data_IF_461916330363
#
_entry.id   IF_461916330363
#
_cell.length_a   1.000
_cell.length_b   1.000
_cell.length_c   1.000
_cell.angle_alpha   90.00
_cell.angle_beta   90.00
_cell.angle_gamma   90.00
#
_symmetry.space_group_name_H-M   'P 1'
#
loop_
_entity.id
_entity.type
_entity.pdbx_description
1 polymer ?
#
# COMPACT_ATOMS: atom_id res chain seq x y z
N UNK A 1 -33.55 36.88 -14.67
CA UNK A 1 -34.49 35.34 -14.25
C UNK A 1 -34.55 34.53 -14.78
N UNK A 2 -34.14 34.28 -16.18
CA UNK A 2 -34.22 33.16 -17.04
C UNK A 2 -32.98 31.94 -17.20
N UNK A 3 -31.53 32.84 -17.12
CA UNK A 3 -30.48 32.47 -16.63
C UNK A 3 -30.34 31.46 -15.11
N UNK A 4 -30.71 32.19 -14.43
CA UNK A 4 -30.48 31.88 -12.65
C UNK A 4 -31.76 31.00 -12.78
N UNK A 5 -33.07 30.46 -13.36
CA UNK A 5 -33.84 29.42 -13.08
C UNK A 5 -33.15 28.02 -13.72
N UNK A 6 -32.38 28.50 -15.28
CA UNK A 6 -32.07 27.65 -16.22
C UNK A 6 -30.61 26.99 -14.95
N UNK A 7 -29.95 27.70 -14.17
CA UNK A 7 -28.61 27.15 -13.30
C UNK A 7 -29.08 26.43 -12.02
N UNK A 8 -30.56 26.86 -11.40
CA UNK A 8 -31.20 26.50 -11.04
C UNK A 8 -31.82 24.95 -10.97
N UNK A 9 -32.49 24.55 -11.95
CA UNK A 9 -33.03 23.44 -12.48
C UNK A 9 -31.69 22.59 -12.68
N UNK A 10 -30.81 23.24 -13.42
CA UNK A 10 -29.20 21.98 -13.50
C UNK A 10 -29.07 21.86 -12.30
N UNK A 11 -28.32 22.99 -11.45
CA UNK A 11 -28.28 22.16 -10.00
C UNK A 11 -29.17 21.34 -9.21
N UNK A 12 -30.42 21.38 -9.32
CA UNK A 12 -31.50 20.28 -9.01
C UNK A 12 -31.27 19.49 -9.58
N UNK A 13 -31.15 19.48 -10.86
CA UNK A 13 -30.99 18.02 -11.61
C UNK A 13 -29.50 17.12 -11.25
N UNK A 14 -28.44 18.11 -11.12
CA UNK A 14 -27.65 17.00 -10.84
C UNK A 14 -27.59 16.57 -9.04
N UNK A 15 -28.22 16.96 -7.86
CA UNK A 15 -28.46 16.95 -6.85
C UNK A 15 -29.58 15.74 -6.57
N UNK A 16 -30.31 15.74 -7.46
CA UNK A 16 -31.30 14.62 -7.74
C UNK A 16 -30.69 13.45 -8.03
N UNK A 17 -30.00 13.85 -9.27
CA UNK A 17 -29.36 12.63 -10.33
C UNK A 17 -28.06 11.84 -10.05
N UNK A 18 -27.21 12.84 -9.73
CA UNK A 18 -26.06 12.21 -9.16
C UNK A 18 -25.82 10.74 -8.04
N UNK A 19 -26.70 10.95 -6.79
CA UNK A 19 -26.91 10.40 -5.82
C UNK A 19 -27.30 9.06 -6.62
N UNK A 20 -28.04 8.98 -7.08
CA UNK A 20 -28.81 7.80 -7.63
C UNK A 20 -27.39 7.01 -9.26
N UNK A 21 -26.88 7.58 -9.74
CA UNK A 21 -25.86 7.36 -10.55
C UNK A 21 -25.23 5.85 -10.31
N UNK A 22 -25.06 5.82 -8.97
CA UNK A 22 -24.50 4.42 -8.96
C UNK A 22 -25.44 3.31 -8.44
N UNK A 23 -26.72 3.35 -8.62
CA UNK A 23 -28.10 2.30 -8.57
C UNK A 23 -28.04 2.14 -10.37
N UNK A 24 -28.05 3.04 -11.11
CA UNK A 24 -28.65 2.75 -12.77
C UNK A 24 -26.74 2.42 -13.30
N UNK A 25 -25.39 2.87 -12.49
CA UNK A 25 -24.31 2.10 -13.50
C UNK A 25 -23.42 1.60 -11.95
N UNK A 26 -24.03 0.47 -11.72
CA UNK A 26 -22.83 -0.88 -11.50
C UNK A 26 -22.84 -1.64 -12.32
N UNK A 27 -20.86 -1.24 -13.04
CA UNK A 27 -20.90 -2.17 -13.66
C UNK A 27 -20.84 -3.62 -13.14
N UNK A 28 -21.25 -4.75 -14.25
CA UNK A 28 -21.02 -5.78 -14.08
C UNK A 28 -20.17 -6.29 -14.13
N UNK A 29 -19.83 -7.46 -13.40
CA UNK A 29 -18.58 -8.28 -13.27
C UNK A 29 -17.80 -8.49 -14.28
N UNK A 30 -18.42 -8.62 -15.33
CA UNK A 30 -17.49 -8.71 -16.37
C UNK A 30 -17.51 -7.63 -17.16
N UNK A 31 -18.20 -6.28 -16.76
CA UNK A 31 -17.04 -5.03 -17.08
C UNK A 31 -16.32 -4.68 -16.41
N UNK A 32 -16.31 -4.76 -15.13
CA UNK A 32 -15.47 -4.35 -14.20
C UNK A 32 -13.61 -5.23 -14.49
N UNK A 33 -13.92 -6.67 -14.99
CA UNK A 33 -12.72 -7.43 -15.32
C UNK A 33 -12.39 -6.91 -17.08
N UNK A 34 -13.34 -6.49 -17.72
CA UNK A 34 -12.64 -5.59 -19.02
C UNK A 34 -12.07 -4.59 -18.83
N UNK A 35 -12.46 -3.50 -17.80
CA UNK A 35 -11.55 -2.58 -17.74
C UNK A 35 -10.69 -3.05 -16.64
N UNK A 36 -10.25 -3.49 -15.55
CA UNK A 36 -9.23 -4.24 -15.21
C UNK A 36 -8.10 -4.83 -16.65
N UNK A 37 -8.76 -5.91 -17.13
CA UNK A 37 -7.65 -5.95 -17.94
C UNK A 37 -7.47 -4.88 -19.50
N UNK A 38 -8.04 -4.28 -19.44
CA UNK A 38 -7.67 -2.76 -20.02
C UNK A 38 -6.82 -1.72 -19.85
N UNK A 39 -7.05 -1.99 -17.83
CA UNK A 39 -5.76 -1.19 -17.41
C UNK A 39 -4.26 -1.99 -17.10
N UNK A 40 -4.58 -3.06 -17.16
CA UNK A 40 -3.33 -3.81 -17.19
C UNK A 40 -2.31 -3.98 -18.30
N UNK A 41 -3.12 -4.15 -19.77
CA UNK A 41 -2.78 -3.79 -21.01
C UNK A 41 -2.29 -2.64 -21.35
N UNK A 42 -2.78 -1.38 -20.53
CA UNK A 42 -2.29 -0.47 -20.97
C UNK A 42 -0.89 -0.17 -20.29
N UNK A 43 -0.85 -0.40 -18.98
CA UNK A 43 0.66 -0.80 -18.31
C UNK A 43 1.28 -1.35 -18.99
N UNK A 44 1.14 -2.60 -19.53
CA UNK A 44 1.77 -3.32 -20.28
C UNK A 44 2.96 -2.78 -21.06
N UNK A 45 2.01 -2.30 -22.07
CA UNK A 45 2.42 -2.00 -23.40
C UNK A 45 3.44 -0.38 -22.80
N UNK A 46 3.05 0.44 -21.85
CA UNK A 46 4.06 1.58 -21.42
C UNK A 46 5.47 0.52 -21.38
N UNK A 47 5.28 0.03 -20.16
CA UNK A 47 6.67 -1.08 -20.00
C UNK A 47 7.35 -1.73 -20.97
N UNK A 48 6.71 -2.25 -21.99
CA UNK A 48 7.04 -2.84 -23.16
C UNK A 48 8.01 -1.71 -23.94
N UNK A 49 7.18 -0.56 -24.22
CA UNK A 49 8.03 0.51 -24.76
C UNK A 49 8.77 1.20 -24.49
N UNK A 50 9.22 1.35 -23.12
CA UNK A 50 10.32 1.82 -22.54
C UNK A 50 11.76 1.62 -22.91
N UNK A 51 12.47 2.42 -23.55
CA UNK A 51 13.75 2.36 -24.11
C UNK A 51 14.71 1.38 -23.03
N UNK A 52 15.72 0.69 -23.47
CA UNK A 52 16.66 0.09 -22.54
C UNK A 52 17.57 0.96 -22.34
N UNK A 53 17.32 0.80 -20.46
CA UNK A 53 18.37 2.04 -19.31
C UNK A 53 17.20 3.08 -19.06
N UNK A 54 15.54 3.23 -19.20
CA UNK A 54 14.85 3.99 -18.96
C UNK A 54 13.97 2.80 -17.90
N UNK A 55 13.64 3.53 -17.30
CA UNK A 55 13.32 2.61 -15.47
C UNK A 55 11.64 3.08 -15.69
N UNK A 56 10.73 2.13 -15.47
CA UNK A 56 9.17 2.22 -15.10
C UNK A 56 9.55 3.07 -14.00
N UNK A 57 8.20 4.02 -14.01
CA UNK A 57 8.34 4.79 -12.32
C UNK A 57 9.11 6.39 -12.55
N UNK A 58 10.20 5.99 -13.43
CA UNK A 58 11.13 7.55 -13.51
C UNK A 58 10.91 8.35 -12.67
N UNK A 59 9.77 9.47 -13.59
CA UNK A 59 9.04 10.38 -13.45
C UNK A 59 8.81 10.59 -11.57
N UNK A 60 7.97 9.78 -11.46
CA UNK A 60 7.66 9.27 -9.67
C UNK A 60 8.81 10.15 -8.72
N UNK A 61 9.90 9.20 -9.21
CA UNK A 61 11.35 9.36 -8.57
C UNK A 61 11.69 10.30 -8.35
N UNK A 62 11.92 11.52 -9.85
CA UNK A 62 12.11 12.88 -9.32
C UNK A 62 11.50 13.76 -8.85
N UNK A 63 10.02 13.34 -8.73
CA UNK A 63 9.25 14.00 -7.02
C UNK A 63 10.00 13.39 -5.87
N UNK A 64 9.60 12.30 -5.72
CA UNK A 64 9.19 11.62 -4.44
C UNK A 64 10.22 10.43 -4.94
N UNK A 65 11.10 9.62 -4.26
CA UNK A 65 11.66 9.04 -4.48
C UNK A 65 11.12 7.58 -3.49
N UNK A 66 10.47 7.51 -2.97
CA UNK A 66 9.46 6.37 -2.12
C UNK A 66 8.34 6.43 -3.19
N UNK A 67 7.90 7.30 -3.50
CA UNK A 67 6.55 7.35 -4.38
C UNK A 67 7.27 6.01 -6.00
N UNK A 68 7.57 6.31 -6.20
CA UNK A 68 8.91 5.57 -7.04
C UNK A 68 8.48 3.85 -6.55
N UNK A 69 9.54 3.52 -5.75
CA UNK A 69 8.87 2.46 -4.79
C UNK A 69 7.94 1.47 -4.73
N UNK A 70 6.57 2.90 -3.97
CA UNK A 70 5.46 2.13 -3.86
C UNK A 70 4.58 1.58 -5.52
N UNK A 71 5.11 2.82 -6.02
CA UNK A 71 4.45 2.67 -7.47
C UNK A 71 4.98 1.35 -8.17
N UNK A 72 6.35 0.83 -8.46
CA UNK A 72 6.94 -0.06 -8.70
C UNK A 72 6.31 -1.72 -7.92
N UNK A 73 6.41 -1.18 -6.54
CA UNK A 73 5.69 -2.32 -5.47
C UNK A 73 4.01 -2.53 -5.58
N UNK A 74 3.28 -1.70 -6.15
CA UNK A 74 1.53 -2.00 -6.82
C UNK A 74 1.36 -2.43 -7.96
N UNK A 75 2.43 -2.16 -9.08
CA UNK A 75 1.62 -2.64 -10.00
C UNK A 75 2.78 -4.02 -9.90
N UNK A 76 3.90 -3.99 -9.26
CA UNK A 76 4.27 -5.76 -9.36
C UNK A 76 3.39 -6.48 -8.42
N UNK A 77 2.78 -6.13 -7.27
CA UNK A 77 1.56 -6.82 -7.33
C UNK A 77 0.24 -6.73 -8.13
N UNK A 78 0.22 -6.20 -8.83
CA UNK A 78 -1.36 -5.80 -9.43
C UNK A 78 -0.75 -7.29 -11.19
N UNK A 79 0.84 -6.96 -11.34
CA UNK A 79 0.94 -8.09 -12.30
C UNK A 79 1.17 -9.85 -11.98
N UNK A 80 1.61 -9.83 -10.94
CA UNK A 80 1.49 -11.44 -10.32
C UNK A 80 0.25 -11.43 -10.39
N UNK A 81 -0.96 -10.90 -9.89
CA UNK A 81 -2.40 -11.09 -10.27
C UNK A 81 -2.67 -11.76 -11.29
N UNK A 82 -2.44 -10.45 -12.21
CA UNK A 82 -2.86 -10.91 -13.54
C UNK A 82 -2.20 -12.04 -14.30
N UNK A 83 -0.89 -12.12 -13.80
CA UNK A 83 -0.59 -13.45 -14.35
C UNK A 83 -1.12 -14.71 -13.91
N UNK A 84 -1.59 -14.70 -12.68
CA UNK A 84 -2.50 -16.01 -11.84
C UNK A 84 -4.29 -15.46 -12.78
N UNK A 85 -4.64 -14.29 -12.99
CA UNK A 85 -5.76 -14.51 -13.16
C UNK A 85 -6.01 -14.84 -14.53
N UNK A 86 -5.11 -14.59 -15.44
CA UNK A 86 -5.16 -14.84 -16.94
C UNK A 86 -3.93 -15.28 -17.72
N UNK A 87 -3.62 -16.50 -17.33
CA UNK A 87 -2.66 -17.95 -17.91
C UNK A 87 -2.04 -17.86 -18.77
N UNK A 88 -3.00 -17.56 -19.89
CA UNK A 88 -2.60 -17.65 -21.26
C UNK A 88 -1.79 -16.17 -21.25
N UNK A 89 -2.14 -15.11 -20.75
CA UNK A 89 -0.65 -13.93 -21.27
C UNK A 89 -0.16 -14.00 -19.93
N UNK A 90 -0.17 -15.32 -19.04
CA UNK A 90 1.29 -15.15 -17.67
C UNK A 90 2.67 -14.58 -18.45
N UNK A 91 3.13 -15.35 -19.36
CA UNK A 91 4.33 -15.28 -19.42
C UNK A 91 4.61 -13.63 -20.05
N UNK A 92 3.54 -12.85 -20.44
CA UNK A 92 3.84 -11.40 -20.81
C UNK A 92 3.87 -10.56 -19.54
N UNK A 93 3.17 -10.88 -18.50
CA UNK A 93 2.73 -9.88 -17.16
C UNK A 93 4.15 -10.72 -16.60
N UNK A 94 4.43 -11.71 -16.34
CA UNK A 94 6.18 -12.32 -15.55
C UNK A 94 7.17 -11.29 -16.58
N UNK A 95 6.97 -11.26 -17.44
CA UNK A 95 8.69 -10.45 -18.38
C UNK A 95 8.20 -8.69 -18.14
N UNK A 96 7.34 -8.64 -17.56
CA UNK A 96 7.22 -7.14 -17.40
C UNK A 96 7.37 -7.08 -16.07
N UNK A 97 7.08 -7.73 -14.75
CA UNK A 97 7.07 -8.19 -13.45
C UNK A 97 8.59 -8.50 -12.96
N UNK A 98 9.51 -9.28 -14.27
CA UNK A 98 10.89 -9.49 -14.42
C UNK A 98 11.66 -8.38 -14.07
N UNK A 99 11.14 -7.58 -15.01
CA UNK A 99 11.79 -6.53 -15.42
C UNK A 99 12.09 -5.44 -14.38
N UNK A 100 10.32 -5.56 -13.67
CA UNK A 100 10.56 -3.93 -12.82
C UNK A 100 11.01 -4.58 -11.39
N UNK A 101 11.50 -6.02 -11.16
CA UNK A 101 11.77 -6.40 -10.11
C UNK A 101 13.76 -6.32 -10.28
N UNK A 102 14.34 -6.94 -11.46
CA UNK A 102 15.07 -6.59 -12.22
C UNK A 102 16.04 -5.00 -11.85
N UNK A 103 15.44 -4.16 -12.16
CA UNK A 103 15.56 -2.59 -12.73
C UNK A 103 15.25 -1.88 -11.19
N UNK A 104 14.65 -2.68 -9.95
CA UNK A 104 14.44 -2.49 -8.59
C UNK A 104 15.94 -2.59 -7.84
N UNK A 105 16.18 -4.38 -7.75
CA UNK A 105 17.14 -4.60 -7.06
C UNK A 105 18.41 -3.79 -8.25
N UNK A 106 18.41 -3.28 -9.35
CA UNK A 106 19.51 -2.69 -9.79
C UNK A 106 20.38 -0.93 -9.52
N UNK A 107 18.83 -0.90 -8.73
CA UNK A 107 18.83 0.89 -8.73
C UNK A 107 19.20 0.74 -7.25
N UNK A 108 18.86 -0.56 -6.51
CA UNK A 108 19.01 -0.65 -5.07
C UNK A 108 20.55 -0.87 -4.92
N UNK A 109 21.11 -2.02 -5.78
CA UNK A 109 22.96 -2.33 -5.88
C UNK A 109 23.71 -1.02 -5.53
N UNK A 110 23.05 -0.14 -6.55
CA UNK A 110 23.75 0.79 -6.74
C UNK A 110 23.91 2.09 -6.06
N UNK A 111 22.32 2.58 -5.74
CA UNK A 111 22.51 3.53 -4.64
C UNK A 111 22.11 2.78 -3.24
N UNK A 112 22.21 1.86 -2.76
CA UNK A 112 21.35 1.13 -1.45
C UNK A 112 20.09 1.48 -1.11
N UNK A 113 19.75 0.98 -0.47
CA UNK A 113 18.22 1.24 0.55
C UNK A 113 17.87 3.02 0.06
N UNK A 114 18.85 3.84 0.72
CA UNK A 114 19.10 5.13 0.28
C UNK A 114 18.11 5.72 -0.90
N UNK A 115 18.51 5.23 -1.90
CA UNK A 115 17.83 5.55 -3.04
C UNK A 115 16.28 5.76 -3.02
N UNK A 116 15.28 5.16 -2.36
CA UNK A 116 14.44 5.03 -2.32
C UNK A 116 13.77 5.93 -1.09
N UNK A 117 14.95 6.39 -0.50
CA UNK A 117 14.39 7.66 1.06
C UNK A 117 14.46 8.70 0.33
N UNK A 118 13.26 9.29 1.37
CA UNK A 118 13.57 11.00 1.25
C UNK A 118 14.73 11.73 1.70
N UNK A 119 15.24 12.42 1.68
CA UNK A 119 16.66 13.30 2.14
C UNK A 119 16.87 13.37 3.17
N UNK A 120 15.95 13.39 4.42
CA UNK A 120 16.21 13.43 5.60
C UNK A 120 16.92 11.99 6.31
N UNK A 121 16.22 10.47 5.62
CA UNK A 121 16.58 9.57 5.74
C UNK A 121 17.51 9.19 5.32
N UNK A 122 17.99 9.90 4.06
CA UNK A 122 19.30 9.63 3.21
C UNK A 122 20.38 9.90 4.28
N UNK A 123 20.14 10.90 5.24
CA UNK A 123 21.14 11.89 5.73
C UNK A 123 21.51 11.32 7.12
N UNK A 124 20.76 10.54 7.74
CA UNK A 124 21.11 9.32 9.03
C UNK A 124 21.42 8.19 8.81
N UNK A 125 22.48 7.98 9.28
CA UNK A 125 22.65 6.56 9.63
C UNK A 125 21.53 5.26 11.02
N UNK A 126 20.97 5.15 9.94
CA UNK A 126 20.33 3.47 10.51
C UNK A 126 19.99 1.99 9.97
N UNK A 127 19.69 1.47 10.49
CA UNK A 127 20.32 0.02 10.16
C UNK A 127 19.40 0.01 8.73
N UNK A 128 18.55 -1.23 9.24
CA UNK A 128 17.33 -2.09 8.02
C UNK A 128 15.86 -0.80 7.79
N UNK A 129 16.00 -0.28 6.74
CA UNK A 129 14.33 0.42 6.82
C UNK A 129 13.22 -0.54 6.86
N UNK A 130 12.67 -0.56 7.40
CA UNK A 130 11.05 -1.69 7.27
C UNK A 130 10.88 -1.08 6.14
N UNK A 131 10.68 0.03 6.06
CA UNK A 131 9.84 0.80 4.69
C UNK A 131 10.59 -0.19 2.90
N UNK A 132 11.71 0.09 3.11
CA UNK A 132 12.66 -0.55 1.27
C UNK A 132 12.52 -1.82 1.56
N UNK A 133 13.23 -2.73 2.56
CA UNK A 133 13.09 -3.91 2.52
C UNK A 133 11.48 -4.50 2.45
N UNK A 134 10.17 -3.90 3.20
CA UNK A 134 9.06 -4.62 2.83
C UNK A 134 8.43 -4.87 1.80
N UNK A 135 9.04 -3.59 0.68
CA UNK A 135 8.56 -3.18 -0.41
C UNK A 135 9.01 -4.41 -1.08
N UNK A 136 10.07 -4.90 -1.80
CA UNK A 136 10.78 -5.23 -2.29
C UNK A 136 10.68 -6.64 -1.40
N UNK A 137 10.56 -7.00 -0.25
CA UNK A 137 10.35 -8.85 0.09
C UNK A 137 8.71 -9.09 -0.69
N UNK A 138 7.66 -7.76 -0.63
CA UNK A 138 6.68 -8.20 -1.19
C UNK A 138 6.78 -8.25 -2.48
N UNK A 139 7.62 -7.42 -3.14
CA UNK A 139 7.61 -7.72 -5.14
C UNK A 139 8.35 -9.23 -5.27
N UNK A 140 9.33 -9.88 -4.36
CA UNK A 140 9.92 -10.87 -4.68
C UNK A 140 9.17 -11.88 -4.45
N UNK A 141 8.08 -11.94 -2.98
CA UNK A 141 7.50 -12.76 -3.05
C UNK A 141 6.29 -13.41 -3.85
N UNK A 142 5.89 -12.15 -3.88
CA UNK A 142 4.75 -11.99 -5.06
C UNK A 142 4.85 -12.78 -6.49
N UNK A 143 6.53 -12.27 -6.94
CA UNK A 143 7.16 -13.07 -8.21
C UNK A 143 7.08 -14.67 -8.56
N UNK A 144 7.37 -15.18 -6.68
CA UNK A 144 8.15 -16.47 -6.98
C UNK A 144 6.50 -17.19 -6.42
N UNK A 145 5.65 -16.80 -5.98
CA UNK A 145 4.01 -17.39 -5.75
C UNK A 145 3.46 -17.20 -7.20
N UNK A 146 3.61 -16.86 -8.06
CA UNK A 146 3.48 -17.22 -9.44
C UNK A 146 4.07 -18.41 -10.11
N UNK A 147 5.35 -17.83 -10.44
CA UNK A 147 6.37 -19.05 -10.93
C UNK A 147 8.01 -18.77 -10.12
N UNK A 148 8.46 -20.06 -9.93
CA UNK A 148 9.35 -19.77 -9.35
C UNK A 148 10.60 -19.54 -10.42
N UNK A 149 11.52 -18.58 -9.32
CA UNK A 149 12.28 -17.99 -10.02
C UNK A 149 13.81 -18.23 -9.78
N UNK A 150 14.57 -18.95 -9.68
CA UNK A 150 15.79 -19.48 -8.57
C UNK A 150 16.90 -18.24 -8.28
N UNK A 151 17.13 -17.28 -8.69
CA UNK A 151 17.60 -16.38 -8.87
C UNK A 151 17.14 -15.74 -7.41
N UNK A 152 15.95 -15.19 -7.21
CA UNK A 152 15.09 -14.77 -6.44
C UNK A 152 15.31 -15.09 -5.04
N UNK A 153 15.30 -16.56 -5.00
CA UNK A 153 15.38 -17.30 -3.71
C UNK A 153 16.41 -16.91 -2.69
N UNK A 154 17.63 -16.19 -2.84
CA UNK A 154 18.37 -16.11 -2.05
C UNK A 154 18.36 -14.46 -1.54
N UNK A 155 17.99 -13.80 -2.31
CA UNK A 155 17.83 -12.65 -1.77
C UNK A 155 16.59 -12.26 -1.07
N UNK A 156 15.05 -13.12 -1.65
CA UNK A 156 14.13 -12.58 -1.18
C UNK A 156 14.79 -13.87 0.41
N UNK A 157 15.35 -14.53 0.59
CA UNK A 157 15.41 -15.30 2.31
C UNK A 157 16.39 -14.56 3.02
N UNK A 158 16.81 -13.35 2.35
CA UNK A 158 18.61 -12.49 2.89
C UNK A 158 17.25 -11.41 3.57
N UNK A 159 16.31 -10.52 3.02
CA UNK A 159 15.69 -9.61 2.98
C UNK A 159 14.68 -10.12 4.41
N UNK A 160 14.05 -11.13 4.16
CA UNK A 160 13.41 -11.50 5.22
C UNK A 160 13.85 -12.02 6.20
N UNK A 161 15.31 -12.75 6.36
CA UNK A 161 16.03 -12.69 7.59
C UNK A 161 16.40 -11.22 8.31
N UNK A 162 16.63 -10.01 7.36
CA UNK A 162 16.57 -8.96 7.65
C UNK A 162 15.79 -8.34 8.73
N UNK A 163 14.63 -8.94 7.96
CA UNK A 163 12.96 -8.42 8.19
C UNK A 163 12.96 -8.56 10.01
N UNK A 164 12.55 -10.13 9.58
CA UNK A 164 12.72 -10.65 11.02
C UNK A 164 13.96 -10.32 12.32
N UNK A 165 14.67 -10.37 11.53
CA UNK A 165 16.00 -9.82 12.64
C UNK A 165 15.49 -8.49 13.35
N UNK A 166 15.26 -7.36 12.30
CA UNK A 166 15.13 -6.25 12.65
C UNK A 166 13.45 -6.16 13.44
N UNK A 167 12.13 -6.71 12.97
CA UNK A 167 11.57 -6.53 14.12
C UNK A 167 11.32 -7.88 15.52
N UNK A 168 12.63 -8.32 15.82
CA UNK A 168 12.79 -9.35 16.91
C UNK A 168 13.90 -8.12 17.87
N UNK A 169 14.38 -7.29 17.13
CA UNK A 169 14.98 -6.34 18.07
C UNK A 169 14.47 -5.05 19.18
N UNK A 170 14.83 -5.13 20.20
CA UNK A 170 14.30 -3.81 21.28
C UNK A 170 13.33 -4.51 21.55
N UNK A 171 12.52 -3.16 22.89
CA UNK A 171 11.35 -3.64 23.53
C UNK A 171 10.29 -4.11 22.26
N UNK A 172 9.38 -5.17 22.22
CA UNK A 172 9.75 -6.39 21.41
C UNK A 172 8.67 -5.78 19.56
N UNK A 173 9.04 -6.05 18.88
CA UNK A 173 8.33 -5.49 17.39
C UNK A 173 8.54 -4.10 16.79
N UNK A 174 9.09 -2.89 17.09
CA UNK A 174 8.95 -1.79 16.53
C UNK A 174 10.34 -1.68 15.84
N UNK A 175 10.35 -1.76 14.61
CA UNK A 175 11.65 -1.59 13.67
C UNK A 175 11.60 -0.35 12.80
N UNK A 176 12.25 0.70 12.88
CA UNK A 176 12.75 1.92 11.95
C UNK A 176 12.40 1.92 10.84
N UNK A 177 11.39 2.20 10.00
CA UNK A 177 11.11 2.48 8.51
C UNK A 177 12.07 3.79 8.32
N UNK A 178 12.49 4.85 8.77
CA UNK A 178 13.45 5.99 8.91
C UNK A 178 13.90 6.33 10.18
N UNK A 179 14.62 7.35 10.42
CA UNK A 179 15.54 7.26 11.80
C UNK A 179 14.72 7.70 12.74
N UNK A 180 14.48 7.42 13.71
CA UNK A 180 13.27 7.33 14.83
C UNK A 180 11.99 7.73 14.60
N UNK A 181 11.65 6.94 13.30
CA UNK A 181 9.99 6.94 12.90
C UNK A 181 9.99 5.22 12.57
N UNK A 182 8.67 4.87 12.82
CA UNK A 182 8.40 3.32 12.58
C UNK A 182 6.85 4.07 11.85
N UNK A 183 6.71 3.14 11.06
CA UNK A 183 5.05 3.47 10.11
C UNK A 183 4.57 1.67 9.79
N UNK A 184 3.49 1.68 10.49
CA UNK A 184 2.66 1.15 10.47
C UNK A 184 2.34 -0.16 9.31
N UNK A 185 2.09 1.05 7.82
CA UNK A 185 2.01 0.58 6.78
C UNK A 185 3.51 -0.64 6.37
N UNK A 186 4.88 -0.12 6.81
CA UNK A 186 5.76 -0.97 6.63
C UNK A 186 6.15 -2.07 7.74
N UNK A 187 5.29 -2.03 8.99
CA UNK A 187 5.30 -3.26 9.70
C UNK A 187 4.24 -4.56 9.54
N UNK A 188 3.15 -3.70 9.03
CA UNK A 188 2.18 -4.56 8.50
C UNK A 188 3.13 -5.10 7.22
N UNK A 189 3.50 -4.65 6.46
CA UNK A 189 4.54 -5.16 4.98
C UNK A 189 5.29 -6.01 5.27
N UNK A 190 5.91 -6.10 5.87
CA UNK A 190 6.91 -7.04 6.81
C UNK A 190 6.62 -8.12 7.25
N UNK A 191 5.74 -8.13 8.20
CA UNK A 191 4.17 -9.27 8.38
C UNK A 191 3.91 -9.70 7.50
N UNK A 192 3.10 -9.20 6.47
CA UNK A 192 2.75 -9.99 4.85
C UNK A 192 4.10 -10.56 4.27
N UNK A 193 5.13 -10.31 4.26
CA UNK A 193 5.97 -10.60 3.46
C UNK A 193 6.65 -11.86 3.85
N UNK A 194 6.86 -12.15 5.64
CA UNK A 194 7.46 -12.81 6.44
C UNK A 194 6.07 -14.39 6.23
N UNK A 195 4.93 -13.75 6.08
CA UNK A 195 3.90 -14.89 5.57
C UNK A 195 4.12 -15.24 4.30
N UNK A 196 4.30 -15.00 3.28
CA UNK A 196 4.26 -15.18 1.95
C UNK A 196 5.52 -15.95 1.87
N UNK A 197 6.59 -15.62 2.85
CA UNK A 197 7.92 -16.51 2.50
C UNK A 197 7.65 -17.49 3.36
N UNK A 198 7.02 -17.75 4.19
CA UNK A 198 6.70 -19.00 4.90
C UNK A 198 6.18 -20.41 4.43
N UNK A 199 5.06 -19.45 3.16
CA UNK A 199 4.09 -20.27 2.39
C UNK A 199 5.16 -20.75 1.37
N UNK A 200 6.35 -20.31 1.19
CA UNK A 200 7.00 -20.80 -0.01
C UNK A 200 8.35 -21.58 0.22
N UNK A 201 8.64 -21.31 1.78
CA UNK A 201 10.10 -21.89 2.34
C UNK A 201 9.98 -23.27 3.58
N UNK A 202 8.66 -22.80 3.80
CA UNK A 202 8.36 -23.88 4.92
C UNK A 202 8.92 -23.31 6.39
N UNK A 203 9.46 -22.41 6.14
CA UNK A 203 9.81 -21.81 7.42
C UNK A 203 8.43 -20.91 8.29
N UNK A 204 8.67 -20.74 9.78
CA UNK A 204 7.40 -20.92 10.74
C UNK A 204 7.67 -19.20 11.36
N UNK A 205 7.67 -17.95 10.51
CA UNK A 205 7.36 -16.67 11.77
C UNK A 205 6.19 -16.29 12.27
N UNK A 206 5.27 -17.06 12.54
CA UNK A 206 3.79 -17.35 12.92
C UNK A 206 4.28 -16.20 14.76
N UNK A 207 4.92 -17.05 15.71
CA UNK A 207 5.62 -16.34 16.80
C UNK A 207 5.49 -15.25 16.68
N UNK A 208 6.38 -14.37 15.73
CA UNK A 208 7.10 -13.01 15.85
C UNK A 208 5.72 -12.34 15.79
N UNK A 209 4.81 -12.77 14.87
CA UNK A 209 3.57 -12.14 14.10
C UNK A 209 2.56 -12.08 15.34
N UNK A 210 2.26 -13.11 16.11
CA UNK A 210 1.31 -13.02 16.99
C UNK A 210 2.01 -11.73 18.32
N UNK A 211 3.34 -12.38 18.53
CA UNK A 211 4.14 -10.54 19.66
C UNK A 211 3.83 -9.71 19.01
N UNK A 212 4.18 -9.05 18.30
CA UNK A 212 3.64 -8.15 17.36
C UNK A 212 2.25 -7.64 17.41
N UNK A 213 1.29 -8.60 17.52
CA UNK A 213 0.27 -8.31 17.50
C UNK A 213 -0.60 -7.56 18.88
N UNK A 214 -0.13 -8.62 19.57
CA UNK A 214 -0.27 -8.77 21.17
C UNK A 214 0.30 -6.68 21.14
N UNK A 215 1.83 -7.03 21.27
CA UNK A 215 2.25 -5.32 21.55
C UNK A 215 1.45 -4.12 20.63
N UNK A 216 1.17 -4.84 19.36
CA UNK A 216 0.11 -3.61 18.72
C UNK A 216 -0.85 -3.45 19.13
N UNK A 217 -2.15 -4.66 19.68
CA UNK A 217 -2.96 -4.15 19.96
C UNK A 217 -2.88 -3.25 21.58
N UNK A 218 -2.12 -3.59 22.65
CA UNK A 218 -1.67 -2.93 23.51
C UNK A 218 -1.32 -1.09 23.81
N UNK A 219 -0.65 -1.20 22.68
CA UNK A 219 0.39 0.34 22.62
C UNK A 219 0.11 0.83 21.19
N UNK A 220 -0.56 0.39 19.75
CA UNK A 220 -0.64 1.00 18.71
C UNK A 220 -2.23 1.17 18.23
N UNK A 221 -2.80 0.90 19.10
CA UNK A 221 -4.72 0.84 18.82
C UNK A 221 -4.64 2.45 19.42
N UNK A 222 -5.24 3.06 18.64
CA UNK A 222 -5.90 4.50 19.22
C UNK A 222 -7.43 4.27 19.83
N UNK A 223 -6.65 4.51 21.63
CA UNK A 223 -8.08 4.28 22.41
C UNK A 223 -9.51 5.03 21.89
N UNK A 224 -9.27 6.00 21.44
CA UNK A 224 -10.53 6.72 21.24
C UNK A 224 -11.46 6.67 20.11
N UNK A 225 -10.37 5.79 18.84
CA UNK A 225 -11.32 5.26 17.22
C UNK A 225 -11.40 3.83 17.62
N UNK A 226 -10.50 3.38 18.21
CA UNK A 226 -9.66 1.44 18.58
C UNK A 226 -9.52 1.05 17.14
N UNK A 227 -9.23 1.89 16.36
CA UNK A 227 -7.72 1.54 15.20
C UNK A 227 -6.49 1.46 15.12
N UNK A 228 -5.84 0.92 14.78
CA UNK A 228 -4.76 1.49 14.34
C UNK A 228 -3.64 3.01 13.88
N UNK A 229 -2.85 3.10 14.66
CA UNK A 229 -2.12 4.21 14.36
C UNK A 229 -1.61 4.18 13.19
N UNK A 230 -1.05 5.18 12.48
CA UNK A 230 -0.21 5.43 11.34
C UNK A 230 1.41 5.54 11.89
N UNK A 231 2.36 5.96 12.77
CA UNK A 231 3.63 6.32 13.31
C UNK A 231 3.76 6.27 14.51
N UNK A 232 5.20 5.88 14.73
CA UNK A 232 5.32 5.63 16.11
C UNK A 232 6.97 5.72 16.24
N UNK A 233 7.29 5.92 17.54
CA UNK A 233 8.31 5.74 17.75
C UNK A 233 9.18 4.25 18.26
N UNK A 234 10.10 3.79 18.20
CA UNK A 234 10.87 2.54 18.58
C UNK A 234 10.11 2.66 20.11
N UNK A 235 10.35 3.48 21.08
CA UNK A 235 9.71 3.19 22.19
C UNK A 235 8.02 2.76 22.94
N UNK A 236 7.37 3.04 21.21
CA UNK A 236 6.19 2.70 21.43
C UNK A 236 5.14 4.06 21.67
N UNK A 237 5.88 5.41 21.56
CA UNK A 237 5.79 6.83 21.62
C UNK A 237 4.76 6.99 20.53
N UNK A 238 3.47 6.84 20.28
CA UNK A 238 2.47 7.59 19.74
C UNK A 238 2.84 8.70 18.29
N UNK A 239 3.03 8.85 17.34
CA UNK A 239 3.36 10.32 16.39
C UNK A 239 2.08 10.87 15.96
N UNK A 240 1.81 9.62 14.93
CA UNK A 240 0.49 10.00 14.32
C UNK A 240 -0.64 8.98 14.23
N UNK A 241 -1.98 9.56 14.39
CA UNK A 241 -3.14 8.71 14.67
C UNK A 241 -3.65 8.18 13.68
N UNK A 242 -4.54 7.80 13.55
CA UNK A 242 -5.40 6.33 12.66
C UNK A 242 -5.55 7.12 10.78
N UNK A 243 -4.15 6.81 10.05
CA UNK A 243 -4.40 7.68 9.14
C UNK A 243 -4.82 6.63 7.88
N UNK A 244 -5.79 7.50 7.19
CA UNK A 244 -6.59 6.89 5.95
C UNK A 244 -5.58 5.88 5.07
N UNK A 245 -4.51 6.76 4.53
CA UNK A 245 -3.86 6.47 3.25
C UNK A 245 -3.03 4.98 4.09
N UNK A 246 -2.44 5.45 5.10
CA UNK A 246 -1.79 3.70 5.63
C UNK A 246 -2.37 2.58 6.05
N UNK A 247 -3.90 2.85 6.64
CA UNK A 247 -4.54 2.09 7.50
C UNK A 247 -4.98 0.88 6.64
N UNK A 248 -5.95 1.44 5.12
CA UNK A 248 -6.11 0.46 4.50
C UNK A 248 -5.12 -0.38 4.01
N UNK A 249 -3.78 -0.05 3.37
CA UNK A 249 -2.70 -0.84 3.06
C UNK A 249 -2.39 -2.31 4.27
N UNK A 250 -2.09 -1.28 4.77
CA UNK A 250 -2.13 -2.23 6.81
C UNK A 250 -3.35 -3.07 7.10
N UNK A 251 -4.03 -2.80 6.73
CA UNK A 251 -6.11 -3.66 6.97
C UNK A 251 -5.56 -5.05 5.89
N UNK A 252 -4.91 -4.44 5.09
CA UNK A 252 -5.19 -5.82 3.73
C UNK A 252 -3.64 -6.72 3.89
N UNK A 253 -2.91 -5.98 4.62
CA UNK A 253 -1.57 -7.11 5.01
C UNK A 253 -1.68 -7.83 5.91
N UNK A 254 -2.37 -6.97 7.22
CA UNK A 254 -3.40 -7.62 8.08
C UNK A 254 -3.82 -9.35 8.07
N UNK A 255 -4.54 -9.27 6.41
CA UNK A 255 -5.39 -10.51 6.38
C UNK A 255 -4.89 -11.50 5.90
N UNK A 256 -3.47 -11.37 5.72
CA UNK A 256 -2.61 -12.51 5.94
C UNK A 256 -1.87 -12.79 6.81
N UNK A 257 -2.22 -12.04 8.20
CA UNK A 257 -1.56 -12.35 9.33
C UNK A 257 -2.32 -13.07 10.28
N UNK A 258 -3.38 -12.25 10.39
CA UNK A 258 -4.48 -12.13 11.13
C UNK A 258 -5.98 -11.75 10.61
N UNK A 259 -6.40 -12.58 9.56
CA UNK A 259 -7.86 -12.21 9.40
C UNK A 259 -8.60 -11.28 9.97
N UNK A 260 -9.10 -12.30 11.34
CA UNK A 260 -9.72 -11.48 12.48
C UNK A 260 -9.54 -10.07 12.97
N UNK A 261 -8.39 -9.97 13.07
CA UNK A 261 -8.26 -8.48 13.94
C UNK A 261 -8.21 -7.57 12.26
N UNK A 262 -7.79 -7.81 11.32
CA UNK A 262 -8.07 -7.90 9.54
C UNK A 262 -9.24 -6.90 9.93
N UNK A 263 -10.31 -7.90 9.67
CA UNK A 263 -11.49 -7.30 9.75
C UNK A 263 -12.26 -6.43 10.45
N UNK A 264 -11.40 -6.87 11.95
CA UNK A 264 -12.26 -5.62 12.86
C UNK A 264 -11.73 -4.27 12.20
N UNK A 265 -10.28 -4.33 12.50
CA UNK A 265 -10.15 -2.69 11.97
C UNK A 265 -10.35 -1.96 10.43
N UNK A 266 -10.95 -2.81 9.68
CA UNK A 266 -11.71 -2.68 7.87
C UNK A 266 -13.06 -2.02 8.42
N UNK A 267 -13.63 -2.74 9.64
CA UNK A 267 -14.81 -2.12 9.80
C UNK A 267 -15.10 -0.92 10.64
N UNK A 268 -14.23 -0.91 11.38
CA UNK A 268 -14.15 0.39 12.00
C UNK A 268 -13.83 1.56 11.19
N UNK A 269 -12.86 1.01 10.36
CA UNK A 269 -12.37 2.12 9.54
C UNK A 269 -13.21 2.48 8.92
N UNK A 270 -14.26 1.60 8.35
CA UNK A 270 -15.24 2.25 7.52
C UNK A 270 -16.29 2.25 8.00
N UNK A 271 -16.62 2.54 9.06
CA UNK A 271 -17.29 3.51 9.96
C UNK A 271 -17.11 4.85 10.07
N UNK A 272 -16.01 5.00 10.20
CA UNK A 272 -14.88 6.42 10.73
C UNK A 272 -15.01 7.36 9.71
N UNK A 273 -14.05 6.45 8.64
CA UNK A 273 -13.40 7.04 7.48
C UNK A 273 -13.98 6.60 5.78
N UNK A 274 -15.08 5.94 6.13
CA UNK A 274 -15.94 6.33 4.82
C UNK A 274 -16.72 7.15 4.99
N UNK A 275 -17.33 7.93 3.69
CA UNK A 275 -18.03 9.12 3.09
C UNK A 275 -18.67 8.57 1.97
N UNK A 276 -20.14 8.90 1.85
CA UNK A 276 -20.76 8.53 1.19
C UNK A 276 -21.42 10.03 0.35
N UNK A 277 -20.91 10.48 -1.16
CA UNK A 277 -20.88 11.67 -1.57
C UNK A 277 -21.51 11.49 -2.75
N UNK A 278 -22.86 12.06 -3.14
CA UNK A 278 -23.56 12.38 -4.46
C UNK A 278 -23.36 10.58 -5.10
N UNK A 279 -23.22 9.57 -4.69
CA UNK A 279 -23.28 8.51 -5.40
C UNK A 279 -21.90 7.65 -5.50
N UNK A 280 -21.04 8.12 -5.06
CA UNK A 280 -19.85 8.10 -4.50
C UNK A 280 -19.00 7.85 -3.14
N UNK A 281 -18.27 6.78 -2.97
CA UNK A 281 -17.87 6.23 -2.06
C UNK A 281 -16.41 7.15 -2.33
N UNK A 282 -16.12 7.94 -1.14
CA UNK A 282 -14.44 8.33 -0.40
C UNK A 282 -14.24 8.34 0.73
N UNK A 283 -12.73 8.17 1.24
CA UNK A 283 -12.60 7.99 2.08
C UNK A 283 -11.62 9.55 2.87
N UNK A 284 -12.11 9.30 4.34
CA UNK A 284 -10.98 10.56 4.79
C UNK A 284 -9.71 10.80 5.60
N UNK A 285 -9.06 10.82 5.72
CA UNK A 285 -7.68 10.89 6.00
C UNK A 285 -7.55 10.52 7.54
N UNK A 286 -8.74 11.30 8.17
CA UNK A 286 -8.19 11.54 9.66
C UNK A 286 -9.79 11.01 9.77
N UNK A 287 -10.20 10.21 11.04
CA UNK A 287 -11.41 10.02 11.57
C UNK A 287 -12.28 11.46 11.74
N UNK A 288 -11.42 12.38 12.30
CA UNK A 288 -11.94 13.46 13.14
C UNK A 288 -11.80 14.84 12.49
N UNK A 289 -10.88 14.54 11.13
CA UNK A 289 -10.42 15.71 10.66
C UNK A 289 -8.94 16.55 11.67
N UNK A 290 -8.40 15.73 12.31
CA UNK A 290 -7.29 15.96 13.53
C UNK A 290 -6.56 15.17 12.92
N UNK A 291 -5.51 15.42 12.26
CA UNK A 291 -3.91 14.99 11.92
C UNK A 291 -3.19 15.81 10.62
N UNK A 292 -1.58 15.11 11.09
CA UNK A 292 -1.06 15.96 10.49
C UNK A 292 -1.02 15.75 8.63
N UNK A 293 -1.11 16.71 7.98
CA UNK A 293 -1.63 16.00 6.51
C UNK A 293 -0.05 16.23 6.04
N UNK A 294 0.62 15.35 5.45
CA UNK A 294 1.49 14.61 4.50
C UNK A 294 1.65 14.51 3.45
N UNK A 295 2.64 14.03 2.91
CA UNK A 295 3.00 13.67 1.20
C UNK A 295 2.18 12.64 1.12
N UNK A 296 1.80 11.79 1.40
CA UNK A 296 0.65 10.70 0.72
C UNK A 296 -0.61 10.34 1.36
N UNK A 297 -1.10 11.50 1.91
CA UNK A 297 -2.38 12.11 2.03
C UNK A 297 -2.52 12.52 0.98
N UNK A 298 -1.91 13.29 0.09
CA UNK A 298 -2.43 14.23 -0.84
C UNK A 298 -3.07 15.48 -0.40
N UNK A 299 -3.84 16.20 -1.43
CA UNK A 299 -5.17 17.96 -0.78
C UNK A 299 -6.22 16.78 -0.04
N UNK A 300 -5.98 17.40 1.09
CA UNK A 300 -7.27 17.20 1.66
C UNK A 300 -8.59 18.18 1.20
N UNK A 301 -9.77 17.63 0.71
CA UNK A 301 -10.60 18.36 0.32
C UNK A 301 -11.69 18.49 1.56
N UNK A 302 -11.71 20.13 1.60
CA UNK A 302 -12.62 20.63 3.05
C UNK A 302 -13.69 20.23 2.81
N UNK A 303 -14.36 19.91 4.22
CA UNK A 303 -16.02 19.47 4.43
C UNK A 303 -16.47 18.34 3.84
N UNK A 304 -15.52 17.38 3.10
CA UNK A 304 -15.39 16.34 2.81
C UNK A 304 -14.87 15.75 3.84
N UNK A 305 -13.44 15.98 3.96
CA UNK A 305 -12.62 15.42 4.84
C UNK A 305 -11.64 14.46 3.61
N UNK A 306 -12.28 14.15 2.92
CA UNK A 306 -11.49 13.28 1.66
C UNK A 306 -10.25 13.35 1.16
N UNK A 307 -9.22 12.36 0.96
CA UNK A 307 -7.52 12.45 0.44
C UNK A 307 -8.11 11.45 -0.63
N UNK A 308 -7.07 11.88 -1.93
CA UNK A 308 -6.91 11.22 -2.81
C UNK A 308 -5.77 9.94 -2.48
N UNK A 309 -5.09 9.95 -1.03
CA UNK A 309 -4.81 8.82 -0.82
C UNK A 309 -5.33 7.87 0.51
N UNK A 310 -6.20 8.10 0.99
CA UNK A 310 -7.12 7.29 1.39
C UNK A 310 -8.25 7.09 0.41
N UNK A 311 -8.65 7.67 -0.35
CA UNK A 311 -10.00 7.36 -1.34
C UNK A 311 -9.07 6.25 -2.20
N UNK A 312 -7.82 6.41 -2.78
CA UNK A 312 -7.21 5.27 -3.59
C UNK A 312 -7.10 3.72 -2.95
N UNK A 313 -6.83 4.36 -1.75
CA UNK A 313 -6.26 3.04 -0.91
C UNK A 313 -7.59 2.19 0.22
N UNK A 314 -8.40 2.93 0.16
CA UNK A 314 -9.99 2.37 0.46
C UNK A 314 -10.15 0.97 -0.57
N UNK A 315 -9.59 1.20 -2.08
CA UNK A 315 -9.90 0.20 -2.98
C UNK A 315 -9.23 -1.36 -3.18
N UNK A 316 -8.18 -1.27 -2.18
CA UNK A 316 -6.75 -2.30 -1.65
C UNK A 316 -7.53 -3.37 -0.88
N UNK A 317 -8.50 -2.34 0.41
CA UNK A 317 -9.02 -3.09 1.50
C UNK A 317 -10.36 -4.04 1.76
#
# INVERSE_FOLDING_TARGET
>A
MRTIQAFVALMLGAVLWLPQVHRVFTPSAEARARLGAGLAEHQLRQIERLPPGQREMAELGRTNPEWELLGRGFLALALADRALAEPALGPRHLAALDRLIDETLDDERRGGAQRFLLAYGRRAGFGVSLFVDSQIALMLAARQHVAVRAELQAPLAARIGRLAAAMAEGPPGLAESYPDECWMYDHTGALAALRLWDALSGEDHRALGRSWLAMARERLVDPATGLLVSSFRRSGEVLDGPEGSSLWVSVHNLALVDPAFAREQYERARGRLRRDVLGFTVAREWPDGAGRHDIDSGPVVPGLEASPGSSGLLLVA
#
